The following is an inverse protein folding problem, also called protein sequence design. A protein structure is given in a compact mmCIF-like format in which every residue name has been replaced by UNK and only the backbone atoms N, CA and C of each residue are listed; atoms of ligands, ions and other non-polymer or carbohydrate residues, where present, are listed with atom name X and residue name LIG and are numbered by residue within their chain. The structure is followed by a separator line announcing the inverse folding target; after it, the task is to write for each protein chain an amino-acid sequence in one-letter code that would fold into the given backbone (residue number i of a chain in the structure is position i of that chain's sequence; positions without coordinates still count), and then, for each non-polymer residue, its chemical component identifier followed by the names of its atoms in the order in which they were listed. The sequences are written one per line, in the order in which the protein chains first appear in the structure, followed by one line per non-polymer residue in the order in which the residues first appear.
data_IF_796988304339
#
_entry.id   IF_796988304339
#
_cell.length_a   1.000
_cell.length_b   1.000
_cell.length_c   1.000
_cell.angle_alpha   90.00
_cell.angle_beta   90.00
_cell.angle_gamma   90.00
#
_symmetry.space_group_name_H-M   'P 1'
#
loop_
_entity.id
_entity.type
_entity.pdbx_description
1 polymer ?
#
# COMPACT_ATOMS: atom_id res chain seq x y z
N UNK A 1 35.60 24.69 -57.05
CA UNK A 1 34.11 24.78 -57.07
C UNK A 1 33.41 24.84 -55.62
N UNK A 2 33.01 26.09 -55.40
CA UNK A 2 32.37 25.95 -53.62
C UNK A 2 30.55 26.24 -54.43
N UNK A 3 30.23 25.11 -54.31
CA UNK A 3 28.44 25.27 -54.07
C UNK A 3 27.99 25.97 -53.35
N UNK A 4 27.30 26.86 -53.46
CA UNK A 4 26.60 27.81 -52.13
C UNK A 4 25.13 27.27 -52.27
N UNK A 5 24.95 26.77 -51.18
CA UNK A 5 23.31 25.70 -50.86
C UNK A 5 22.54 27.16 -50.54
N UNK A 6 21.52 27.69 -50.66
CA UNK A 6 20.60 28.48 -51.28
C UNK A 6 19.27 27.99 -49.74
N UNK A 7 19.66 28.47 -48.52
CA UNK A 7 18.67 28.18 -47.54
C UNK A 7 17.62 29.46 -48.26
N UNK A 8 16.04 28.10 -48.03
CA UNK A 8 15.06 28.69 -48.35
C UNK A 8 14.66 28.92 -46.46
N UNK A 9 14.32 30.22 -46.24
CA UNK A 9 13.73 30.20 -44.83
C UNK A 9 12.54 30.17 -45.13
N UNK A 10 11.55 28.90 -45.35
CA UNK A 10 9.96 29.08 -45.20
C UNK A 10 9.62 29.75 -43.57
N UNK A 11 9.07 30.52 -43.93
CA UNK A 11 8.29 31.13 -41.93
C UNK A 11 6.97 30.49 -42.64
N UNK A 12 6.27 29.94 -40.94
CA UNK A 12 5.36 29.31 -40.71
C UNK A 12 4.23 30.65 -40.88
N UNK A 13 3.11 30.40 -41.57
CA UNK A 13 2.03 31.13 -41.37
C UNK A 13 1.31 31.04 -40.10
N UNK A 14 0.94 32.70 -39.23
CA UNK A 14 -0.23 32.81 -38.08
C UNK A 14 -0.95 31.41 -38.55
N UNK A 15 -1.68 31.24 -39.65
CA UNK A 15 -3.10 30.81 -39.51
C UNK A 15 -2.82 29.10 -38.87
N UNK A 16 -1.46 28.69 -39.69
CA UNK A 16 -1.12 27.52 -39.49
C UNK A 16 -0.70 26.96 -37.75
N UNK A 17 -0.10 28.03 -37.21
CA UNK A 17 0.29 28.17 -36.11
C UNK A 17 -1.03 27.56 -35.02
N UNK A 18 -2.04 28.49 -35.54
CA UNK A 18 -3.20 28.50 -34.65
C UNK A 18 -3.95 27.35 -34.82
N UNK A 19 -4.21 26.84 -36.02
CA UNK A 19 -4.83 25.27 -36.49
C UNK A 19 -4.39 24.24 -35.35
N UNK A 20 -2.58 23.97 -35.21
CA UNK A 20 -2.04 22.95 -34.58
C UNK A 20 -2.56 23.25 -33.11
N UNK A 21 -2.28 24.59 -32.66
CA UNK A 21 -2.59 24.78 -31.17
C UNK A 21 -4.59 24.52 -31.37
N UNK A 22 -4.97 24.91 -31.97
CA UNK A 22 -6.67 24.21 -32.01
C UNK A 22 -6.75 22.63 -31.48
N UNK A 23 -6.08 22.28 -32.65
CA UNK A 23 -6.20 20.47 -32.56
C UNK A 23 -5.09 19.91 -31.28
N UNK A 24 -4.12 20.83 -30.76
CA UNK A 24 -3.30 20.13 -29.82
C UNK A 24 -4.73 20.40 -28.85
N UNK A 25 -4.84 21.21 -28.02
CA UNK A 25 -6.01 21.50 -27.51
C UNK A 25 -7.43 20.53 -27.31
N UNK A 26 -7.71 20.20 -28.35
CA UNK A 26 -8.69 18.65 -28.60
C UNK A 26 -8.06 17.41 -27.99
N UNK A 27 -7.11 17.08 -28.82
CA UNK A 27 -6.46 16.27 -28.61
C UNK A 27 -5.82 15.87 -27.23
N UNK A 28 -5.50 17.05 -26.70
CA UNK A 28 -5.23 17.12 -25.14
C UNK A 28 -6.51 16.52 -24.28
N UNK A 29 -7.42 17.36 -24.16
CA UNK A 29 -8.76 16.74 -23.61
C UNK A 29 -9.22 15.74 -23.95
N UNK A 30 -9.48 14.84 -24.66
CA UNK A 30 -9.55 13.67 -25.21
C UNK A 30 -8.79 12.36 -24.69
N UNK A 31 -7.18 12.54 -24.21
CA UNK A 31 -6.17 12.10 -23.76
C UNK A 31 -6.80 11.42 -22.07
N UNK A 32 -6.59 12.81 -21.77
CA UNK A 32 -6.80 13.17 -20.38
C UNK A 32 -8.36 12.39 -19.74
N UNK A 33 -9.27 12.73 -20.63
CA UNK A 33 -10.56 11.89 -20.33
C UNK A 33 -10.49 10.53 -20.67
N UNK A 34 -9.52 10.04 -21.30
CA UNK A 34 -9.66 8.79 -21.46
C UNK A 34 -8.86 7.67 -20.10
N UNK A 35 -7.95 8.42 -19.62
CA UNK A 35 -7.63 8.17 -18.04
C UNK A 35 -8.33 8.26 -16.99
N UNK A 36 -8.57 7.58 -16.26
CA UNK A 36 -9.31 7.55 -14.84
C UNK A 36 -8.02 8.31 -13.83
N UNK A 37 -7.89 9.40 -13.40
CA UNK A 37 -6.35 9.94 -13.05
C UNK A 37 -6.82 9.79 -11.30
N UNK A 38 -8.14 9.58 -10.90
CA UNK A 38 -8.42 9.33 -9.49
C UNK A 38 -8.13 7.84 -8.92
N UNK A 39 -8.81 6.90 -10.33
CA UNK A 39 -8.08 5.64 -10.16
C UNK A 39 -6.41 5.28 -10.05
N UNK A 40 -5.92 5.90 -11.18
CA UNK A 40 -4.68 6.14 -10.52
C UNK A 40 -3.68 6.13 -9.16
N UNK A 41 -3.80 7.52 -8.77
CA UNK A 41 -3.96 7.94 -7.55
C UNK A 41 -4.14 6.89 -6.66
N UNK A 42 -5.68 6.60 -6.18
CA UNK A 42 -5.91 5.51 -5.49
C UNK A 42 -5.22 4.15 -5.23
N UNK A 43 -4.57 3.52 -7.05
CA UNK A 43 -3.71 2.69 -7.14
C UNK A 43 -2.17 3.05 -6.49
N UNK A 44 -1.94 4.16 -6.47
CA UNK A 44 -0.38 4.47 -6.04
C UNK A 44 -0.58 4.76 -4.58
N UNK A 45 -1.51 4.73 -3.80
CA UNK A 45 -2.03 4.97 -2.58
C UNK A 45 -2.05 3.66 -2.06
N UNK A 46 -2.71 2.21 -2.33
CA UNK A 46 -2.67 0.90 -2.03
C UNK A 46 -1.32 0.18 -2.17
N UNK A 47 -0.48 0.53 -3.46
CA UNK A 47 0.68 0.23 -3.41
C UNK A 47 1.77 0.69 -2.13
N UNK A 48 1.42 1.97 -1.87
CA UNK A 48 2.16 2.28 -0.55
C UNK A 48 1.72 1.84 0.61
N UNK A 49 0.36 1.04 0.87
CA UNK A 49 -0.16 0.50 1.99
C UNK A 49 0.46 -0.81 1.68
N UNK A 50 0.77 -1.14 0.77
CA UNK A 50 1.19 -2.73 0.14
C UNK A 50 2.54 -2.72 0.94
N UNK A 51 3.44 -1.99 0.60
CA UNK A 51 5.07 -2.24 0.68
C UNK A 51 5.14 -1.41 2.11
N UNK A 52 4.19 -0.82 2.93
CA UNK A 52 4.47 -0.21 4.05
C UNK A 52 4.00 -1.35 5.23
N UNK A 53 2.87 -2.74 4.66
CA UNK A 53 2.55 -3.48 5.09
C UNK A 53 3.50 -4.77 4.99
N UNK A 54 4.36 -4.47 4.11
CA UNK A 54 5.32 -5.60 3.81
C UNK A 54 6.28 -5.58 4.55
N UNK A 55 7.06 -4.23 4.57
CA UNK A 55 8.28 -3.77 6.02
C UNK A 55 7.93 -4.10 7.57
N UNK A 56 6.23 -3.52 7.69
CA UNK A 56 5.71 -4.19 9.18
C UNK A 56 6.01 -5.58 9.40
N UNK A 57 5.67 -6.62 8.42
CA UNK A 57 5.98 -7.58 8.59
C UNK A 57 7.10 -8.19 8.46
N UNK A 58 8.02 -7.87 7.53
CA UNK A 58 9.61 -8.21 8.05
C UNK A 58 9.89 -7.54 9.65
N UNK A 59 9.21 -6.48 9.89
CA UNK A 59 9.67 -5.98 11.38
C UNK A 59 9.22 -7.05 12.84
N UNK A 60 7.62 -7.51 12.16
CA UNK A 60 7.16 -8.26 13.25
C UNK A 60 7.91 -9.99 13.74
N UNK A 61 8.67 -10.20 12.41
CA UNK A 61 9.11 -11.84 11.94
C UNK A 61 10.30 -11.43 12.66
N UNK A 62 11.01 -10.08 12.77
CA UNK A 62 12.38 -10.29 13.22
C UNK A 62 12.39 -9.62 14.98
N UNK A 63 11.31 -9.00 15.15
CA UNK A 63 10.65 -8.94 16.49
C UNK A 63 10.38 -10.49 17.16
N UNK A 64 9.96 -11.29 16.70
CA UNK A 64 9.73 -12.98 16.96
C UNK A 64 10.64 -13.80 16.66
N UNK A 65 12.10 -13.60 16.13
CA UNK A 65 13.28 -14.07 15.91
C UNK A 65 14.10 -13.70 17.16
N UNK A 66 13.81 -12.42 17.32
CA UNK A 66 14.55 -11.79 18.53
C UNK A 66 13.66 -11.98 20.10
N UNK A 67 12.67 -12.07 20.25
CA UNK A 67 12.13 -12.29 21.50
C UNK A 67 11.73 -13.36 21.65
N UNK A 68 11.17 -14.35 20.91
CA UNK A 68 10.64 -15.58 20.93
C UNK A 68 9.21 -15.28 21.13
N UNK A 69 8.22 -14.08 20.90
CA UNK A 69 6.79 -13.95 21.26
C UNK A 69 6.89 -13.20 20.44
N UNK A 70 5.51 -12.57 19.94
CA UNK A 70 4.65 -11.30 19.35
C UNK A 70 5.01 -10.05 19.91
N UNK A 71 4.93 -8.99 18.71
CA UNK A 71 4.68 -7.76 19.36
C UNK A 71 3.42 -7.36 20.07
N UNK A 72 2.55 -7.89 19.80
CA UNK A 72 1.16 -7.72 20.28
C UNK A 72 0.77 -8.54 21.63
N UNK A 73 2.16 -8.82 22.04
CA UNK A 73 2.19 -9.69 23.54
C UNK A 73 3.29 -8.84 24.28
N UNK A 74 2.82 -9.15 25.59
CA UNK A 74 3.69 -8.15 26.44
C UNK A 74 4.89 -9.46 27.07
N UNK A 75 4.87 -10.41 27.30
CA UNK A 75 5.60 -11.31 27.87
C UNK A 75 5.70 -12.84 27.00
N UNK A 76 6.76 -13.64 26.88
CA UNK A 76 6.36 -14.84 26.58
C UNK A 76 5.59 -15.69 27.27
N UNK A 77 5.05 -15.75 28.41
CA UNK A 77 4.36 -16.20 29.12
C UNK A 77 2.72 -15.86 29.06
N UNK A 78 1.92 -14.72 28.39
CA UNK A 78 1.10 -14.49 27.63
C UNK A 78 0.47 -15.16 27.12
N UNK A 79 -0.40 -16.53 27.57
CA UNK A 79 -1.10 -17.67 26.72
C UNK A 79 -2.87 -17.18 26.71
N UNK A 80 -2.68 -16.16 27.43
CA UNK A 80 -3.97 -15.11 26.70
C UNK A 80 -4.15 -14.46 25.57
N UNK A 81 -2.79 -14.02 24.51
CA UNK A 81 -2.48 -13.14 23.59
C UNK A 81 -1.76 -13.54 22.74
N UNK A 82 -1.91 -14.64 22.24
CA UNK A 82 -0.82 -15.47 21.38
C UNK A 82 -1.47 -14.72 20.02
N UNK A 83 -2.90 -14.62 19.57
CA UNK A 83 -3.73 -13.97 18.43
C UNK A 83 -3.64 -12.59 18.58
N UNK A 84 -3.72 -12.01 17.60
CA UNK A 84 -3.98 -10.72 17.29
C UNK A 84 -5.37 -10.54 16.31
N UNK A 85 -6.58 -10.48 16.65
CA UNK A 85 -7.48 -10.10 15.65
C UNK A 85 -8.00 -9.24 14.93
N UNK A 86 -7.83 -8.29 14.34
CA UNK A 86 -8.27 -7.50 13.33
C UNK A 86 -7.33 -5.71 14.48
N UNK A 87 -6.11 -6.01 14.60
CA UNK A 87 -4.99 -5.34 15.70
C UNK A 87 -4.90 -3.61 14.80
N UNK A 88 -5.82 -2.84 15.02
CA UNK A 88 -5.56 -1.80 14.15
C UNK A 88 -4.36 -0.95 14.31
N UNK A 89 -3.61 -0.95 13.65
CA UNK A 89 -2.15 -0.11 13.96
C UNK A 89 -1.64 1.48 13.90
N UNK A 90 -2.91 2.72 13.96
CA UNK A 90 -3.08 3.36 13.85
C UNK A 90 -3.47 3.66 15.46
N UNK A 91 -4.28 2.65 16.04
CA UNK A 91 -4.83 2.84 17.28
C UNK A 91 -4.17 1.88 18.63
N UNK A 92 -3.25 1.17 18.29
CA UNK A 92 -2.51 0.66 19.37
C UNK A 92 -1.85 1.80 20.04
N UNK A 93 -2.24 1.55 21.15
CA UNK A 93 -1.52 2.15 22.44
C UNK A 93 0.47 1.22 21.66
N UNK A 94 1.03 2.42 21.98
CA UNK A 94 2.05 2.93 21.02
C UNK A 94 3.28 1.72 20.91
N UNK A 95 2.79 0.89 21.91
CA UNK A 95 3.97 -0.42 22.02
C UNK A 95 3.72 -1.08 20.89
N UNK A 96 3.08 -1.99 20.33
CA UNK A 96 2.93 -2.51 18.85
C UNK A 96 3.81 -2.36 17.65
N UNK A 97 3.62 -0.71 17.45
CA UNK A 97 4.98 -0.01 16.43
C UNK A 97 5.87 0.50 16.97
N UNK A 98 5.84 0.44 18.62
CA UNK A 98 6.98 0.52 19.02
C UNK A 98 8.11 -0.61 19.11
N UNK A 99 8.03 -1.49 19.26
CA UNK A 99 8.29 -3.19 19.64
C UNK A 99 8.92 -3.37 18.30
N UNK A 100 7.55 -3.37 17.22
CA UNK A 100 8.46 -3.65 15.74
C UNK A 100 9.36 -2.45 14.94
N UNK A 101 9.29 -1.46 15.81
CA UNK A 101 10.73 -0.28 15.10
C UNK A 101 11.78 -0.58 15.70
N UNK A 102 12.36 -0.80 16.90
CA UNK A 102 13.41 -1.17 17.39
C UNK A 102 14.03 -2.34 16.25
N UNK A 103 13.09 -3.37 15.76
CA UNK A 103 13.61 -4.20 15.14
C UNK A 103 13.46 -4.14 13.88
N UNK A 104 13.23 -3.28 12.87
CA UNK A 104 13.14 -2.79 11.32
C UNK A 104 14.30 -2.91 11.34
N UNK A 105 14.69 -3.66 10.12
CA UNK A 105 15.83 -3.70 9.32
C UNK A 105 15.92 -2.61 8.30
N UNK A 106 16.92 -1.09 9.03
CA UNK A 106 17.02 -0.24 7.97
C UNK A 106 17.51 1.11 9.10
N UNK A 107 18.88 0.68 9.22
CA UNK A 107 19.66 1.67 10.04
C UNK A 107 20.10 3.21 10.78
N UNK A 108 18.75 3.64 10.71
CA UNK A 108 18.77 5.30 11.16
C UNK A 108 17.51 5.41 12.34
N UNK A 109 17.49 5.87 12.68
CA UNK A 109 16.46 6.03 13.84
C UNK A 109 15.55 7.41 13.32
N UNK A 110 15.71 8.00 12.25
CA UNK A 110 14.64 8.62 11.04
C UNK A 110 14.18 7.65 10.34
N UNK A 111 14.47 6.64 9.67
CA UNK A 111 13.63 6.32 8.56
C UNK A 111 12.72 5.27 9.60
N UNK A 112 12.71 4.70 10.72
CA UNK A 112 11.83 3.99 11.60
C UNK A 112 11.30 5.00 11.44
N UNK A 113 11.34 6.19 12.81
CA UNK A 113 10.32 7.29 12.53
C UNK A 113 9.27 8.05 11.22
N UNK A 114 10.04 7.82 10.37
CA UNK A 114 9.17 8.06 9.24
C UNK A 114 8.09 7.09 8.71
N UNK A 115 8.51 5.89 9.01
CA UNK A 115 7.46 5.46 8.98
C UNK A 115 6.61 5.29 9.96
N UNK A 116 6.82 5.25 11.19
CA UNK A 116 5.97 5.82 11.89
C UNK A 116 4.85 6.40 11.71
N UNK A 117 5.33 7.69 11.97
CA UNK A 117 4.34 8.97 11.72
C UNK A 117 3.44 8.79 10.42
N UNK A 118 3.98 8.02 9.19
CA UNK A 118 3.07 8.06 7.72
C UNK A 118 2.17 6.66 8.66
N UNK A 119 2.64 5.64 9.30
CA UNK A 119 0.98 4.65 9.45
C UNK A 119 0.60 5.19 10.81
N UNK A 120 0.64 6.45 11.09
CA UNK A 120 -0.49 6.53 11.95
C UNK A 120 -0.66 7.71 12.11
N UNK A 121 -0.54 8.21 10.74
CA UNK A 121 -1.02 9.41 10.31
C UNK A 121 -2.78 9.29 10.36
N UNK A 122 -3.83 10.09 10.59
CA UNK A 122 -5.05 10.25 10.31
C UNK A 122 -5.92 9.59 9.31
N UNK A 123 -5.25 10.61 8.28
CA UNK A 123 -5.23 10.50 6.91
C UNK A 123 -4.73 9.29 6.45
N UNK A 124 -4.09 8.34 6.85
CA UNK A 124 -3.04 7.43 5.94
C UNK A 124 -4.40 6.29 6.06
N UNK A 125 -4.65 5.00 5.43
CA UNK A 125 -5.02 3.95 5.27
C UNK A 125 -4.56 3.09 6.37
N UNK A 126 -5.49 2.47 7.39
CA UNK A 126 -5.36 2.02 8.04
C UNK A 126 -4.48 0.84 8.08
N UNK A 127 -3.75 0.18 8.86
CA UNK A 127 -3.56 -1.44 8.66
C UNK A 127 -3.89 -1.84 9.60
N UNK A 128 -4.33 -3.25 9.57
CA UNK A 128 -4.69 -4.50 10.39
C UNK A 128 -3.99 -5.41 10.47
N UNK A 129 -2.91 -6.12 11.93
CA UNK A 129 -2.79 -7.26 11.93
C UNK A 129 -3.49 -8.55 11.95
N UNK A 130 -3.41 -9.64 11.69
CA UNK A 130 -4.16 -10.42 11.98
C UNK A 130 -2.92 -11.99 12.41
N UNK A 131 -3.07 -12.77 13.41
CA UNK A 131 -2.72 -13.81 13.39
C UNK A 131 -3.32 -14.43 14.34
N UNK A 132 -3.13 -15.97 14.12
CA UNK A 132 -3.97 -16.85 15.25
C UNK A 132 -3.62 -17.12 16.40
N UNK A 133 -2.53 -17.01 16.59
CA UNK A 133 -1.53 -17.15 17.82
C UNK A 133 -1.25 -18.64 17.92
N UNK A 134 -1.78 -19.50 17.04
CA UNK A 134 -0.82 -20.68 17.06
C UNK A 134 0.04 -21.22 16.74
N UNK A 135 1.32 -21.89 16.88
CA UNK A 135 1.81 -22.34 16.31
C UNK A 135 1.83 -22.91 14.81
N UNK A 136 2.74 -22.01 13.81
CA UNK A 136 2.57 -22.59 12.59
C UNK A 136 1.65 -21.40 11.78
N UNK A 137 1.32 -20.57 12.37
CA UNK A 137 -0.01 -19.27 11.93
C UNK A 137 0.95 -18.15 11.30
N UNK A 138 0.41 -17.62 9.88
CA UNK A 138 0.98 -16.86 9.70
C UNK A 138 0.66 -15.43 10.25
N UNK A 139 1.68 -14.46 9.88
CA UNK A 139 1.07 -13.22 10.44
C UNK A 139 1.01 -12.25 8.98
N UNK A 140 -0.70 -11.64 9.34
CA UNK A 140 -0.97 -11.08 8.01
C UNK A 140 -1.00 -9.61 8.73
N UNK A 141 -1.02 -9.04 7.25
CA UNK A 141 -1.02 -7.33 7.26
C UNK A 141 -1.90 -7.07 6.34
N UNK A 142 -3.29 -6.40 6.86
CA UNK A 142 -4.62 -6.65 6.26
C UNK A 142 -4.69 -4.62 5.95
N UNK A 143 -5.43 -4.73 5.18
CA UNK A 143 -5.50 -2.88 4.48
C UNK A 143 -6.74 -2.94 3.71
N UNK A 144 -7.13 -1.90 3.70
CA UNK A 144 -8.78 -1.87 2.64
C UNK A 144 -8.10 -1.07 1.20
N UNK A 145 -8.62 -1.74 0.52
CA UNK A 145 -8.18 -1.00 -0.62
C UNK A 145 -9.24 0.10 -1.55
N UNK A 146 -8.20 1.18 -2.11
CA UNK A 146 -9.53 2.19 -2.33
C UNK A 146 -9.42 2.15 -4.18
N UNK A 147 -8.42 1.30 -4.72
CA UNK A 147 -8.45 1.29 -6.09
C UNK A 147 -9.48 0.34 -6.60
N UNK A 148 -10.72 0.40 -7.30
CA UNK A 148 -10.92 -0.78 -7.80
C UNK A 148 -10.08 -1.81 -8.60
N UNK A 149 -8.70 -1.67 -9.02
CA UNK A 149 -8.00 -2.53 -9.28
C UNK A 149 -7.39 -3.53 -7.99
N UNK A 150 -6.97 -3.20 -6.79
CA UNK A 150 -6.47 -3.56 -5.86
C UNK A 150 -8.08 -4.93 -4.83
N UNK A 151 -9.48 -3.65 -4.94
CA UNK A 151 -10.24 -4.39 -4.84
C UNK A 151 -10.77 -5.67 -5.68
N UNK A 152 -10.34 -5.38 -6.49
CA UNK A 152 -10.37 -7.21 -7.42
C UNK A 152 -9.62 -8.05 -7.61
N UNK A 153 -8.46 -7.89 -7.00
CA UNK A 153 -7.26 -8.35 -6.87
C UNK A 153 -7.79 -9.62 -4.90
N UNK A 154 -8.09 -7.99 -4.28
CA UNK A 154 -8.05 -8.91 -3.06
C UNK A 154 -10.07 -9.82 -3.18
N UNK A 155 -10.64 -9.52 -3.84
CA UNK A 155 -12.12 -10.21 -4.12
C UNK A 155 -11.73 -11.44 -4.88
N UNK A 156 -10.69 -11.40 -5.71
CA UNK A 156 -9.94 -12.75 -6.16
C UNK A 156 -9.81 -13.54 -5.52
N UNK A 157 -8.74 -13.03 -4.42
CA UNK A 157 -8.38 -14.11 -3.39
C UNK A 157 -9.40 -14.63 -2.85
N UNK A 158 -10.43 -13.81 -2.25
CA UNK A 158 -11.28 -14.53 -1.45
C UNK A 158 -11.86 -15.99 -1.95
N UNK A 159 -11.48 -16.31 -2.70
CA UNK A 159 -12.34 -17.73 -3.37
C UNK A 159 -11.23 -19.27 -3.28
N UNK A 160 -9.93 -18.43 -2.34
CA UNK A 160 -9.25 -19.70 -2.00
C UNK A 160 -7.91 -19.12 -0.51
N UNK A 161 -8.73 -18.50 0.34
CA UNK A 161 -8.18 -17.84 1.82
C UNK A 161 -7.31 -19.41 2.35
N UNK A 162 -6.13 -19.16 2.57
CA UNK A 162 -5.06 -20.13 3.57
C UNK A 162 -6.17 -20.38 4.75
N UNK A 163 -5.81 -21.68 5.17
CA UNK A 163 -6.60 -21.84 6.13
C UNK A 163 -6.35 -20.96 7.39
N UNK A 164 -5.27 -20.35 7.73
CA UNK A 164 -4.57 -19.55 8.80
C UNK A 164 -5.14 -17.93 8.78
N UNK A 165 -5.89 -18.06 7.62
CA UNK A 165 -6.96 -16.55 7.11
C UNK A 165 -8.13 -16.93 7.79
N UNK A 166 -9.27 -16.98 8.88
CA UNK A 166 -10.30 -17.46 8.68
C UNK A 166 -11.32 -15.95 8.35
N UNK A 167 -12.34 -16.04 7.49
CA UNK A 167 -13.72 -15.29 7.42
C UNK A 167 -14.26 -14.83 8.63
N UNK A 168 -14.40 -15.70 9.65
CA UNK A 168 -15.51 -14.90 10.45
C UNK A 168 -14.72 -13.96 11.03
N UNK A 169 -13.49 -14.23 11.58
CA UNK A 169 -12.56 -13.56 12.70
C UNK A 169 -11.71 -12.20 12.22
N UNK A 170 -11.05 -12.77 10.61
CA UNK A 170 -10.84 -11.89 9.68
C UNK A 170 -11.70 -11.59 8.98
N UNK A 171 -12.87 -11.00 9.23
CA UNK A 171 -13.87 -10.12 7.91
C UNK A 171 -13.03 -9.60 6.53
N UNK A 172 -12.14 -10.19 6.22
CA UNK A 172 -11.57 -10.09 4.79
C UNK A 172 -12.60 -10.01 3.70
N UNK A 173 -13.34 -10.65 3.79
CA UNK A 173 -14.42 -11.11 2.60
C UNK A 173 -15.52 -10.83 2.27
N UNK A 174 -15.92 -9.76 3.07
CA UNK A 174 -17.49 -9.40 4.03
C UNK A 174 -18.47 -9.22 2.43
N UNK A 175 -17.76 -8.15 1.46
CA UNK A 175 -18.86 -7.95 0.23
C UNK A 175 -18.38 -7.85 -0.60
N UNK A 176 -18.10 -7.48 -1.89
CA UNK A 176 -17.14 -7.05 -2.95
C UNK A 176 -16.59 -5.42 -2.80
N UNK A 177 -17.40 -4.79 -1.86
CA UNK A 177 -17.17 -3.36 -1.66
C UNK A 177 -16.57 -2.96 -0.50
N UNK A 178 -16.31 -4.36 0.67
CA UNK A 178 -15.76 -4.12 1.89
C UNK A 178 -15.31 -5.63 1.88
N UNK A 179 -14.29 -5.69 0.94
CA UNK A 179 -12.79 -6.42 0.82
C UNK A 179 -11.43 -6.57 1.54
N UNK A 180 -10.57 -6.84 2.08
CA UNK A 180 -9.09 -6.22 2.43
C UNK A 180 -8.33 -7.03 1.90
N UNK A 181 -7.23 -6.26 1.67
CA UNK A 181 -5.95 -6.77 0.80
C UNK A 181 -5.09 -7.33 2.02
N UNK A 182 -4.92 -8.74 2.43
CA UNK A 182 -4.08 -8.95 2.92
C UNK A 182 -2.63 -10.07 2.62
N UNK A 183 -1.63 -9.51 3.42
CA UNK A 183 -0.38 -9.87 2.95
C UNK A 183 0.40 -10.72 3.88
N UNK A 184 0.92 -11.99 3.84
CA UNK A 184 1.38 -13.08 4.87
C UNK A 184 2.81 -12.32 5.14
#
# INVERSE_FOLDING_TARGET
MRKYFAKLNSGFTMIELLIVIAVLGILAVAVISAINPIEQINRSKDTGSRSDAEQFIGGVDRFYTAKGYYPWQDNPTDGNENAAAWLNLSQTSDNVVNKVEENLSNSTSELKQSFRTRITQTNYNPLWIYNRGTQGNSTYVCFKPVSGAFQNEAWGRCASLPSDLDTVNASVCNSSTNVYSCLP
#
